data_IF_067971295354
#
_entry.id   IF_067971295354
#
_cell.length_a   1.000
_cell.length_b   1.000
_cell.length_c   1.000
_cell.angle_alpha   90.00
_cell.angle_beta   90.00
_cell.angle_gamma   90.00
#
_symmetry.space_group_name_H-M   'P 1'
#
loop_
_entity.id
_entity.type
_entity.pdbx_description
1 polymer ?
#
# COMPACT_ATOMS: atom_id res chain seq x y z
N UNK A 1 46.37 -46.99 1.33
CA UNK A 1 45.94 -46.24 0.82
C UNK A 1 44.59 -45.64 1.04
N UNK A 2 43.93 -44.92 1.82
CA UNK A 2 42.46 -44.69 2.64
C UNK A 2 42.27 -43.60 1.71
N UNK A 3 41.05 -43.63 0.96
CA UNK A 3 40.49 -42.72 0.17
C UNK A 3 39.22 -42.07 0.48
N UNK A 4 39.88 -40.58 1.63
CA UNK A 4 38.54 -39.88 1.69
C UNK A 4 37.36 -39.39 0.19
N UNK A 5 36.13 -39.99 1.06
CA UNK A 5 35.03 -39.75 -0.01
C UNK A 5 34.36 -38.64 0.85
N UNK A 6 34.90 -37.16 0.30
CA UNK A 6 34.00 -35.75 0.98
C UNK A 6 32.72 -35.79 0.46
N UNK A 7 31.46 -36.24 1.38
CA UNK A 7 29.74 -35.88 0.78
C UNK A 7 29.76 -34.50 1.29
N UNK A 8 29.17 -33.62 0.31
CA UNK A 8 28.88 -32.50 0.05
C UNK A 8 27.70 -32.31 0.33
N UNK A 9 26.91 -32.16 1.66
CA UNK A 9 25.26 -32.43 1.73
C UNK A 9 25.45 -30.77 1.13
N UNK A 10 24.52 -31.01 0.44
CA UNK A 10 24.23 -29.37 0.12
C UNK A 10 22.72 -29.40 0.72
N UNK A 11 22.78 -28.45 1.82
CA UNK A 11 21.62 -28.36 2.22
C UNK A 11 20.75 -27.14 1.54
N UNK A 12 19.70 -27.76 0.84
CA UNK A 12 18.45 -27.22 0.08
C UNK A 12 17.40 -26.75 1.73
N UNK A 13 17.95 -25.16 1.52
CA UNK A 13 17.25 -24.32 2.16
C UNK A 13 15.51 -24.68 1.45
N UNK A 14 14.78 -25.56 1.40
CA UNK A 14 13.26 -25.08 0.76
C UNK A 14 12.52 -24.32 1.66
N UNK A 15 12.39 -23.35 1.26
CA UNK A 15 11.41 -22.70 1.77
C UNK A 15 9.76 -22.84 1.60
N UNK A 16 9.69 -23.82 2.70
CA UNK A 16 8.04 -23.89 3.07
C UNK A 16 7.63 -22.64 2.49
N UNK A 17 7.25 -22.11 1.61
CA UNK A 17 5.98 -21.75 1.59
C UNK A 17 4.82 -22.92 2.16
N UNK A 18 4.29 -21.85 3.42
CA UNK A 18 3.19 -23.04 4.00
C UNK A 18 2.09 -23.66 2.46
N UNK A 19 1.71 -24.04 2.13
CA UNK A 19 0.73 -24.41 0.87
C UNK A 19 -0.23 -23.66 1.86
N UNK A 20 -0.70 -22.37 1.17
CA UNK A 20 -2.33 -21.81 1.25
C UNK A 20 -2.97 -23.50 0.75
N UNK A 21 -3.94 -23.92 1.74
CA UNK A 21 -4.85 -25.09 1.25
C UNK A 21 -5.85 -24.15 0.88
N UNK A 22 -6.32 -24.51 -0.58
CA UNK A 22 -6.98 -24.27 -1.45
C UNK A 22 -8.33 -24.18 -0.51
N UNK A 23 -8.58 -23.00 0.01
CA UNK A 23 -9.84 -23.21 0.50
C UNK A 23 -10.97 -23.14 -0.66
N UNK A 24 -11.71 -23.71 -0.77
CA UNK A 24 -12.53 -24.35 -1.69
C UNK A 24 -13.41 -23.09 -2.43
N UNK A 25 -12.76 -22.82 -4.02
CA UNK A 25 -13.35 -21.50 -5.00
C UNK A 25 -14.92 -21.91 -4.86
N UNK A 26 -15.59 -21.47 -3.98
CA UNK A 26 -17.59 -21.82 -3.71
C UNK A 26 -17.51 -21.23 -5.14
N UNK A 27 -17.84 -21.88 -5.95
CA UNK A 27 -18.54 -22.01 -7.35
C UNK A 27 -19.81 -20.64 -7.32
N UNK A 28 -19.84 -19.47 -8.39
CA UNK A 28 -20.79 -19.20 -8.15
C UNK A 28 -21.89 -19.56 -7.99
N UNK A 29 -22.71 -20.32 -8.46
CA UNK A 29 -23.98 -21.16 -8.73
C UNK A 29 -24.49 -21.88 -7.24
N UNK A 30 -23.32 -21.95 -6.26
CA UNK A 30 -23.43 -22.64 -4.96
C UNK A 30 -22.66 -21.49 -3.86
N UNK A 31 -22.44 -20.22 -4.10
CA UNK A 31 -22.83 -19.34 -3.56
C UNK A 31 -24.19 -18.18 -3.27
N UNK A 32 -24.19 -17.93 -1.88
CA UNK A 32 -25.38 -17.40 -1.10
C UNK A 32 -24.65 -15.92 -1.27
N UNK A 33 -23.44 -15.59 -1.16
CA UNK A 33 -23.26 -14.21 -0.94
C UNK A 33 -21.90 -13.95 -2.15
N UNK A 34 -22.62 -13.12 -2.92
CA UNK A 34 -21.42 -12.52 -3.61
C UNK A 34 -21.25 -11.02 -3.45
N UNK A 35 -19.78 -10.57 -2.98
CA UNK A 35 -19.77 -9.26 -3.44
C UNK A 35 -18.67 -8.52 -4.49
N UNK A 36 -18.95 -8.18 -4.92
CA UNK A 36 -18.28 -7.25 -6.30
C UNK A 36 -17.35 -5.75 -5.74
N UNK A 37 -16.15 -6.19 -5.92
CA UNK A 37 -15.32 -4.74 -5.45
C UNK A 37 -15.36 -4.00 -7.19
N UNK A 38 -16.71 -3.19 -7.13
CA UNK A 38 -16.21 -2.51 -8.58
C UNK A 38 -16.19 -1.36 -8.77
N UNK A 39 -16.07 -0.43 -7.37
CA UNK A 39 -16.20 0.95 -7.40
C UNK A 39 -14.65 1.40 -6.51
N UNK A 40 -14.16 2.40 -6.72
CA UNK A 40 -13.35 2.99 -5.51
C UNK A 40 -13.94 4.33 -5.34
N UNK A 41 -13.76 4.86 -4.13
CA UNK A 41 -13.95 6.13 -3.65
C UNK A 41 -13.40 7.24 -3.88
N UNK A 42 -13.32 7.89 -5.26
CA UNK A 42 -12.38 8.84 -5.27
C UNK A 42 -13.22 9.68 -5.18
N UNK A 43 -12.64 10.65 -3.91
CA UNK A 43 -13.39 11.82 -3.78
C UNK A 43 -12.42 13.16 -4.99
N UNK A 44 -12.34 12.70 -5.83
CA UNK A 44 -11.80 13.97 -6.57
C UNK A 44 -13.07 14.72 -7.52
N UNK A 45 -12.87 16.25 -7.05
CA UNK A 45 -13.32 17.12 -7.66
C UNK A 45 -14.76 16.70 -8.72
N UNK A 46 -15.75 16.00 -8.70
CA UNK A 46 -17.31 15.79 -9.40
C UNK A 46 -17.28 14.72 -10.16
N UNK A 47 -16.21 14.03 -10.45
CA UNK A 47 -16.73 13.29 -11.55
C UNK A 47 -15.99 11.68 -10.78
N UNK A 48 -17.16 10.75 -10.55
CA UNK A 48 -17.07 9.62 -10.49
C UNK A 48 -16.52 8.72 -11.53
N UNK A 49 -14.99 8.96 -11.87
CA UNK A 49 -14.39 7.54 -12.98
C UNK A 49 -14.57 6.22 -12.16
N UNK A 50 -15.55 5.56 -12.47
CA UNK A 50 -15.42 3.81 -11.99
C UNK A 50 -14.54 3.32 -12.86
N UNK A 51 -13.39 2.91 -11.91
CA UNK A 51 -11.78 2.51 -12.21
C UNK A 51 -11.98 1.08 -11.97
N UNK A 52 -11.73 -0.02 -12.91
CA UNK A 52 -11.83 -1.32 -12.39
C UNK A 52 -10.47 -1.56 -11.29
N UNK A 53 -11.02 -2.44 -10.92
CA UNK A 53 -9.96 -2.79 -9.87
C UNK A 53 -8.47 -3.50 -10.35
N UNK A 54 -8.76 -4.10 -11.85
CA UNK A 54 -7.16 -4.73 -12.24
C UNK A 54 -6.72 -3.31 -12.69
N UNK A 55 -6.91 -2.04 -13.17
CA UNK A 55 -6.43 -1.20 -12.77
C UNK A 55 -5.48 -0.58 -12.01
N UNK A 56 -6.10 -1.08 -10.58
CA UNK A 56 -5.44 0.02 -9.62
C UNK A 56 -4.64 -0.21 -8.66
N UNK A 57 -5.13 -2.29 -8.50
CA UNK A 57 -4.40 -2.88 -7.76
C UNK A 57 -4.24 -4.55 -8.04
N UNK A 58 -2.73 -4.90 -7.90
CA UNK A 58 -3.03 -6.52 -8.16
C UNK A 58 -3.35 -7.49 -7.37
N UNK A 59 -4.04 -7.15 -6.03
CA UNK A 59 -4.24 -8.17 -4.51
C UNK A 59 -5.30 -7.65 -3.84
N UNK A 60 -5.98 -8.48 -3.87
CA UNK A 60 -7.21 -8.22 -3.05
C UNK A 60 -7.22 -9.17 -2.15
N UNK A 61 -7.45 -8.53 -0.74
CA UNK A 61 -7.91 -9.75 0.39
C UNK A 61 -9.19 -9.28 1.18
N UNK A 62 -9.69 -10.61 1.59
CA UNK A 62 -11.16 -10.22 2.18
C UNK A 62 -11.57 -11.27 3.60
N UNK A 63 -11.84 -10.64 4.73
CA UNK A 63 -11.46 -11.46 6.07
C UNK A 63 -13.55 -11.03 6.26
N UNK A 64 -13.91 -12.34 6.85
CA UNK A 64 -15.64 -12.02 7.01
C UNK A 64 -15.13 -12.36 8.60
N UNK A 65 -15.92 -11.79 9.93
CA UNK A 65 -15.72 -11.93 11.50
C UNK A 65 -17.11 -11.90 12.00
N UNK A 66 -17.52 -12.84 12.35
CA UNK A 66 -18.60 -12.92 13.17
C UNK A 66 -18.78 -11.69 14.54
N UNK A 67 -19.73 -11.72 15.16
CA UNK A 67 -20.35 -10.82 16.27
C UNK A 67 -19.17 -11.03 17.13
N UNK A 68 -18.40 -11.88 17.45
CA UNK A 68 -17.72 -12.16 18.69
C UNK A 68 -15.94 -11.35 18.11
N UNK A 69 -16.19 -11.27 16.99
CA UNK A 69 -14.85 -10.69 16.40
C UNK A 69 -13.97 -11.93 16.03
N UNK A 70 -14.55 -13.45 15.99
CA UNK A 70 -14.06 -14.82 15.11
C UNK A 70 -14.14 -14.31 13.65
N UNK A 71 -12.51 -14.39 13.48
CA UNK A 71 -12.77 -14.82 11.57
C UNK A 71 -13.29 -16.16 11.19
N UNK A 72 -14.27 -15.81 10.70
CA UNK A 72 -15.23 -17.03 10.02
C UNK A 72 -14.76 -17.52 8.43
N UNK A 73 -13.96 -16.40 7.88
CA UNK A 73 -13.78 -16.46 6.18
C UNK A 73 -12.66 -15.87 5.93
N UNK A 74 -11.71 -15.68 4.87
CA UNK A 74 -10.36 -15.34 4.40
C UNK A 74 -10.77 -16.12 2.93
N UNK A 75 -10.12 -14.65 1.90
CA UNK A 75 -10.09 -15.04 0.50
C UNK A 75 -9.27 -14.20 -0.09
N UNK A 76 -7.91 -14.83 -0.75
CA UNK A 76 -6.84 -13.87 -1.21
C UNK A 76 -7.23 -13.79 -2.65
N UNK A 77 -7.06 -13.14 -3.35
CA UNK A 77 -6.88 -12.86 -5.25
C UNK A 77 -5.70 -12.17 -5.59
N UNK A 78 -4.93 -12.56 -6.63
CA UNK A 78 -4.38 -11.66 -7.30
C UNK A 78 -4.44 -11.25 -8.82
N UNK A 79 -4.16 -9.93 -9.42
CA UNK A 79 -4.37 -10.19 -10.67
C UNK A 79 -4.27 -11.33 -11.79
N UNK A 80 -4.86 -11.54 -12.55
CA UNK A 80 -4.68 -13.15 -13.56
C UNK A 80 -5.74 -13.63 -13.35
N UNK A 81 -6.13 -13.71 -11.48
CA UNK A 81 -6.76 -15.38 -11.23
C UNK A 81 -8.36 -14.37 -12.18
N UNK A 82 -8.77 -16.22 -12.29
CA UNK A 82 -10.69 -16.00 -12.77
C UNK A 82 -11.58 -15.19 -11.41
N UNK A 83 -12.28 -14.07 -12.25
CA UNK A 83 -13.21 -13.46 -11.27
C UNK A 83 -12.64 -12.81 -10.34
N UNK A 84 -11.11 -12.36 -10.36
CA UNK A 84 -10.57 -10.96 -9.19
C UNK A 84 -11.46 -10.09 -9.88
N UNK A 85 -11.39 -9.21 -8.29
CA UNK A 85 -12.61 -8.28 -7.97
C UNK A 85 -14.50 -8.95 -7.48
N UNK A 86 -14.35 -10.38 -8.04
CA UNK A 86 -15.35 -10.62 -7.04
C UNK A 86 -15.46 -11.79 -6.77
N UNK A 87 -15.85 -12.05 -4.96
CA UNK A 87 -15.93 -13.08 -4.34
C UNK A 87 -16.89 -13.51 -4.23
N UNK A 88 -17.18 -15.26 -4.32
CA UNK A 88 -18.56 -15.76 -4.03
C UNK A 88 -18.39 -16.43 -2.25
N UNK A 89 -18.91 -16.26 -1.56
CA UNK A 89 -18.92 -17.15 -0.46
C UNK A 89 -20.26 -17.88 0.20
N UNK A 90 -20.23 -18.74 0.82
CA UNK A 90 -20.86 -20.02 1.34
C UNK A 90 -21.43 -19.46 3.04
N UNK A 91 -21.67 -18.56 3.83
CA UNK A 91 -21.98 -18.13 4.78
C UNK A 91 -23.58 -18.59 5.58
N UNK A 92 -23.81 -18.63 6.78
CA UNK A 92 -24.89 -18.68 7.16
C UNK A 92 -25.64 -17.80 7.63
N UNK A 93 -27.33 -17.69 7.62
CA UNK A 93 -27.59 -15.97 7.99
C UNK A 93 -27.27 -15.61 9.47
N UNK A 94 -26.92 -14.48 8.95
CA UNK A 94 -26.64 -13.77 10.49
C UNK A 94 -25.85 -12.25 9.69
N UNK A 95 -25.44 -11.40 10.86
CA UNK A 95 -24.94 -10.33 11.03
C UNK A 95 -23.34 -10.35 10.68
N UNK A 96 -22.76 -9.67 10.33
CA UNK A 96 -20.88 -9.87 10.28
C UNK A 96 -20.16 -8.86 10.10
N UNK A 97 -19.18 -8.80 10.04
CA UNK A 97 -18.15 -7.85 9.55
C UNK A 97 -17.52 -8.57 8.62
N UNK A 98 -17.41 -7.43 7.60
CA UNK A 98 -16.48 -7.37 6.48
C UNK A 98 -14.94 -6.27 6.40
N UNK A 99 -13.91 -7.02 6.03
CA UNK A 99 -12.94 -6.20 5.51
C UNK A 99 -12.25 -6.33 4.30
N UNK A 100 -12.13 -5.78 3.68
CA UNK A 100 -11.81 -6.00 1.75
C UNK A 100 -10.44 -5.21 2.27
N UNK A 101 -8.99 -5.15 1.73
CA UNK A 101 -7.77 -4.81 1.23
C UNK A 101 -7.45 -5.25 -0.16
N UNK A 102 -7.61 -4.10 -0.82
CA UNK A 102 -7.16 -3.83 -2.54
C UNK A 102 -5.47 -3.02 -2.52
N UNK A 103 -4.54 -3.82 -2.70
CA UNK A 103 -3.20 -2.69 -3.07
C UNK A 103 -2.11 -3.53 -3.81
N UNK A 104 -1.56 -3.22 -4.15
CA UNK A 104 0.26 -3.34 -5.45
C UNK A 104 1.15 -4.01 -4.63
N UNK A 105 1.12 -4.63 -3.23
CA UNK A 105 2.29 -5.26 -2.45
C UNK A 105 2.53 -6.90 -3.51
N UNK A 106 3.81 -7.40 -3.03
CA UNK A 106 4.42 -8.35 -3.87
C UNK A 106 3.45 -9.97 -3.07
N UNK A 107 2.85 -9.99 -2.00
CA UNK A 107 2.65 -10.67 -1.69
C UNK A 107 0.77 -10.21 -1.17
N UNK A 108 0.09 -11.20 -0.48
CA UNK A 108 -1.45 -10.74 0.43
C UNK A 108 -1.04 -10.16 1.91
N UNK A 109 -2.00 -9.33 2.27
CA UNK A 109 -2.26 -8.55 3.12
C UNK A 109 -2.69 -9.75 4.11
N UNK A 110 -2.46 -9.24 5.55
CA UNK A 110 -2.87 -10.54 6.39
C UNK A 110 -3.42 -9.50 7.29
N UNK A 111 -4.94 -9.99 7.11
CA UNK A 111 -6.51 -9.17 7.69
C UNK A 111 -6.09 -9.91 9.27
N UNK A 112 -5.66 -9.70 10.80
CA UNK A 112 -5.93 -10.14 11.54
C UNK A 112 -7.28 -10.19 12.47
N UNK A 113 -7.63 -8.95 12.81
CA UNK A 113 -8.94 -8.45 13.06
C UNK A 113 -9.20 -7.24 12.05
N UNK A 114 -10.57 -7.03 12.44
CA UNK A 114 -10.87 -5.68 11.81
C UNK A 114 -10.02 -4.16 12.86
N UNK A 115 -9.45 -4.59 13.38
CA UNK A 115 -8.12 -3.02 13.90
C UNK A 115 -6.92 -3.49 13.80
N UNK A 116 -6.51 -4.78 12.65
CA UNK A 116 -5.08 -4.96 12.13
C UNK A 116 -5.38 -5.55 10.66
N UNK A 117 -4.45 -5.29 10.14
CA UNK A 117 -3.98 -5.62 9.24
C UNK A 117 -2.17 -5.07 8.72
N UNK A 118 -1.69 -6.35 8.15
CA UNK A 118 -0.33 -6.22 8.01
C UNK A 118 0.17 -6.37 6.68
N UNK A 119 0.99 -5.85 6.13
CA UNK A 119 1.10 -6.13 4.92
C UNK A 119 2.86 -6.56 4.65
N UNK A 120 3.08 -7.50 3.52
CA UNK A 120 4.45 -8.18 3.00
C UNK A 120 5.39 -7.48 3.30
N UNK A 121 6.52 -7.97 3.93
CA UNK A 121 7.82 -6.93 4.00
C UNK A 121 7.74 -5.75 5.04
N UNK A 122 5.73 -5.56 5.62
CA UNK A 122 5.81 -4.03 6.54
C UNK A 122 6.32 -2.80 5.44
N UNK A 123 5.81 -2.98 3.85
CA UNK A 123 5.69 -2.33 3.05
C UNK A 123 4.21 -2.09 2.80
N UNK A 124 4.07 -0.74 2.73
CA UNK A 124 2.81 -0.43 2.36
C UNK A 124 2.93 0.24 0.67
N UNK A 125 1.91 0.03 -0.02
CA UNK A 125 1.63 0.57 -1.60
C UNK A 125 0.29 0.70 -1.41
N UNK A 126 0.07 1.61 -2.42
CA UNK A 126 -1.01 2.05 -2.74
C UNK A 126 -2.02 1.30 -2.50
N UNK A 127 -2.93 1.41 -1.28
CA UNK A 127 -3.95 0.68 -0.60
C UNK A 127 -5.22 1.54 -0.10
N UNK A 128 -6.49 0.72 -0.95
CA UNK A 128 -7.70 0.37 -0.68
C UNK A 128 -8.02 -0.26 0.28
N UNK A 129 -9.54 -0.03 0.76
CA UNK A 129 -9.90 -0.73 1.76
C UNK A 129 -11.68 -0.53 1.76
N UNK A 130 -12.14 -1.24 2.70
CA UNK A 130 -14.09 -1.54 2.71
C UNK A 130 -13.89 -2.12 4.69
N UNK A 131 -14.73 -1.44 5.23
CA UNK A 131 -15.11 -2.04 6.37
C UNK A 131 -16.54 -1.56 6.45
N UNK A 132 -17.59 -2.65 7.32
CA UNK A 132 -18.58 -2.49 7.27
C UNK A 132 -19.22 -3.74 7.51
N UNK A 133 -20.58 -3.73 7.70
CA UNK A 133 -21.61 -4.63 7.85
C UNK A 133 -21.85 -5.72 7.15
N UNK A 134 -22.22 -6.81 6.88
CA UNK A 134 -22.51 -7.53 5.96
C UNK A 134 -23.65 -9.00 6.71
N UNK A 135 -24.87 -8.17 6.23
CA UNK A 135 -26.02 -8.70 6.99
C UNK A 135 -26.61 -9.98 5.85
N UNK A 136 -26.23 -11.42 6.27
CA UNK A 136 -26.01 -12.41 5.55
C UNK A 136 -28.02 -13.02 5.79
N UNK A 137 -28.58 -13.39 4.56
CA UNK A 137 -30.15 -13.90 4.96
C UNK A 137 -30.26 -15.42 4.26
N UNK A 138 -31.52 -16.35 4.42
CA UNK A 138 -31.68 -17.41 3.71
C UNK A 138 -31.53 -16.92 2.02
N UNK A 139 -31.52 -15.99 1.39
CA UNK A 139 -31.77 -15.77 0.24
C UNK A 139 -30.54 -15.35 -0.25
N UNK A 140 -30.48 -15.38 -1.80
CA UNK A 140 -29.20 -15.00 -2.35
C UNK A 140 -28.77 -13.61 -2.43
N UNK A 141 -27.94 -13.30 -2.18
CA UNK A 141 -27.64 -11.60 -2.04
C UNK A 141 -25.99 -10.85 -2.94
N UNK A 142 -26.47 -9.77 -3.65
CA UNK A 142 -24.81 -9.74 -3.83
C UNK A 142 -24.68 -7.97 -3.42
N UNK A 143 -23.84 -7.73 -3.40
CA UNK A 143 -22.95 -6.63 -2.80
C UNK A 143 -22.10 -5.84 -3.45
N UNK A 144 -22.47 -4.99 -3.99
CA UNK A 144 -21.34 -4.01 -4.66
C UNK A 144 -20.53 -2.73 -3.47
N UNK A 145 -19.33 -3.06 -3.31
CA UNK A 145 -18.72 -2.68 -2.08
C UNK A 145 -17.77 -1.46 -3.40
N UNK A 146 -17.96 -0.20 -2.46
CA UNK A 146 -17.20 0.57 -2.54
C UNK A 146 -15.95 1.15 -2.29
N UNK A 147 -14.52 0.56 -2.44
CA UNK A 147 -13.44 0.94 -1.88
C UNK A 147 -12.78 2.03 -1.33
N UNK A 148 -11.96 2.47 0.01
CA UNK A 148 -11.73 4.38 0.29
C UNK A 148 -10.45 3.88 -0.42
N UNK A 149 -9.46 4.66 -0.61
CA UNK A 149 -7.74 5.01 -0.50
C UNK A 149 -7.52 5.11 1.42
N UNK A 150 -6.50 4.44 1.67
CA UNK A 150 -5.98 3.97 3.35
C UNK A 150 -4.87 4.97 2.94
N UNK A 151 -4.12 5.19 2.14
CA UNK A 151 -2.58 5.73 1.94
C UNK A 151 -2.65 7.37 2.18
N UNK A 152 -1.61 7.72 2.22
CA UNK A 152 -1.23 9.26 1.76
C UNK A 152 0.30 8.99 1.00
N UNK A 153 1.00 10.41 0.00
CA UNK A 153 1.76 9.43 -0.54
C UNK A 153 2.57 10.80 -0.40
N UNK A 154 3.83 10.38 -0.37
CA UNK A 154 4.71 11.72 -0.40
C UNK A 154 5.38 11.40 -1.82
N UNK A 155 5.51 12.42 -2.68
CA UNK A 155 6.06 12.04 -3.86
C UNK A 155 7.36 13.21 -4.09
N UNK A 156 8.24 12.83 -4.63
CA UNK A 156 9.80 13.60 -4.71
C UNK A 156 9.78 14.14 -6.19
N UNK A 157 9.69 15.30 -6.40
CA UNK A 157 10.16 15.96 -8.44
C UNK A 157 11.04 16.63 -8.31
N UNK A 158 12.25 15.68 -8.82
CA UNK A 158 13.72 16.36 -9.12
C UNK A 158 13.85 17.08 -10.21
N UNK A 159 14.49 18.61 -9.93
CA UNK A 159 14.25 19.38 -11.15
C UNK A 159 15.92 19.90 -11.59
N UNK A 160 16.96 19.00 -11.20
CA UNK A 160 18.01 18.71 -11.86
C UNK A 160 18.03 18.13 -13.26
N UNK A 161 18.80 18.95 -14.04
CA UNK A 161 19.36 18.58 -15.34
C UNK A 161 19.41 17.21 -15.71
N UNK A 162 20.21 16.37 -14.79
CA UNK A 162 20.33 15.15 -15.02
C UNK A 162 20.84 14.39 -13.16
N UNK A 163 20.01 13.25 -12.86
CA UNK A 163 20.53 12.72 -11.86
C UNK A 163 22.15 12.15 -11.95
N UNK A 164 23.42 12.67 -11.40
CA UNK A 164 24.74 12.10 -11.62
C UNK A 164 24.52 10.75 -11.59
N UNK A 165 25.16 9.93 -12.51
CA UNK A 165 25.39 8.63 -13.54
C UNK A 165 25.57 7.93 -11.77
N UNK A 166 26.99 8.03 -11.10
CA UNK A 166 27.09 7.45 -9.78
C UNK A 166 25.91 7.30 -9.33
N UNK A 167 24.79 8.00 -8.97
CA UNK A 167 23.48 7.66 -8.04
C UNK A 167 22.61 6.42 -9.31
N UNK A 168 22.34 5.36 -8.07
CA UNK A 168 22.08 4.29 -8.40
C UNK A 168 20.26 4.00 -7.98
N UNK A 169 20.17 4.80 -6.66
CA UNK A 169 18.66 4.87 -6.46
C UNK A 169 18.71 5.83 -5.16
N UNK A 170 17.36 6.19 -4.87
CA UNK A 170 17.20 6.80 -4.17
C UNK A 170 16.65 5.68 -2.46
N UNK A 171 16.99 6.08 -1.53
CA UNK A 171 16.79 5.71 0.10
C UNK A 171 16.05 6.53 0.33
N UNK A 172 14.45 6.38 1.25
CA UNK A 172 13.66 7.02 2.00
C UNK A 172 13.69 6.17 2.93
N UNK A 173 14.02 6.86 4.10
CA UNK A 173 14.22 6.63 5.61
C UNK A 173 13.02 7.66 6.65
N UNK A 174 12.19 7.47 7.04
CA UNK A 174 11.26 8.08 8.03
C UNK A 174 10.76 7.35 9.00
N UNK A 175 10.61 7.93 10.07
CA UNK A 175 10.04 7.77 11.02
C UNK A 175 8.62 7.91 11.69
N UNK A 176 7.22 7.76 12.34
CA UNK A 176 6.13 8.37 13.04
C UNK A 176 5.56 7.53 11.61
N UNK A 177 5.64 7.01 10.20
CA UNK A 177 4.73 6.45 9.51
C UNK A 177 3.60 5.13 10.35
N UNK A 178 3.03 4.84 9.82
CA UNK A 178 2.58 2.88 10.14
C UNK A 178 2.49 2.06 8.74
N UNK A 179 2.89 0.86 9.44
CA UNK A 179 3.03 -0.20 8.34
C UNK A 179 1.66 -1.18 9.04
N UNK A 180 1.07 -0.89 9.50
CA UNK A 180 0.00 -1.70 10.49
C UNK A 180 -1.33 -0.58 10.56
N UNK A 181 -2.29 -1.00 9.85
CA UNK A 181 -3.79 -0.69 9.14
C UNK A 181 -4.93 -1.16 10.20
N UNK A 182 -5.61 -0.17 10.86
CA UNK A 182 -7.20 -0.65 11.30
C UNK A 182 -7.55 -0.04 10.26
N UNK A 183 -8.80 -0.90 9.41
CA UNK A 183 -10.23 -1.34 8.70
C UNK A 183 -11.06 -0.32 9.53
N UNK A 184 -11.29 -0.99 11.26
CA UNK A 184 -12.08 0.31 11.70
C UNK A 184 -12.27 1.33 11.58
N UNK A 185 -11.12 1.84 12.36
CA UNK A 185 -10.52 3.26 12.50
C UNK A 185 -10.43 3.88 11.13
N UNK A 186 -10.25 3.38 10.36
CA UNK A 186 -9.36 3.64 8.88
C UNK A 186 -8.19 4.76 8.48
N UNK A 187 -7.15 3.68 9.41
CA UNK A 187 -5.94 4.80 9.70
C UNK A 187 -4.77 3.57 10.19
N UNK A 188 -3.61 4.19 10.01
CA UNK A 188 -2.71 3.42 10.54
C UNK A 188 -2.62 3.33 12.19
N UNK A 189 -2.14 1.99 12.68
CA UNK A 189 -2.22 2.05 13.99
C UNK A 189 -0.98 1.74 14.59
N UNK A 190 -0.12 1.71 13.90
CA UNK A 190 1.41 1.68 14.96
C UNK A 190 2.19 2.33 14.41
N UNK A 191 3.13 2.90 15.56
CA UNK A 191 4.08 3.80 14.75
C UNK A 191 5.61 2.87 14.56
N UNK A 192 5.67 3.12 13.28
CA UNK A 192 6.86 2.02 12.60
C UNK A 192 8.16 3.02 11.89
N UNK A 193 9.32 2.56 11.90
CA UNK A 193 10.30 3.05 11.00
C UNK A 193 10.17 2.67 9.50
N UNK A 194 9.94 3.32 8.56
CA UNK A 194 9.88 3.12 7.28
C UNK A 194 11.61 2.96 6.58
N UNK A 195 11.53 2.25 5.86
CA UNK A 195 12.52 2.22 4.49
C UNK A 195 12.57 1.84 3.10
N UNK A 196 12.32 2.81 2.14
CA UNK A 196 11.55 2.47 0.98
C UNK A 196 13.09 3.05 0.29
N UNK A 197 13.22 1.56 -0.82
CA UNK A 197 14.16 2.62 -2.06
C UNK A 197 13.19 2.35 -3.56
N UNK A 198 14.01 3.71 -4.05
CA UNK A 198 13.71 3.39 -5.60
C UNK A 198 14.73 3.45 -6.13
N UNK A 199 14.92 2.32 -7.20
CA UNK A 199 15.74 2.40 -8.39
C UNK A 199 15.57 3.69 -9.25
N UNK A 200 16.87 4.84 -9.80
CA UNK A 200 16.69 5.23 -10.68
C UNK A 200 16.85 4.61 -12.09
N UNK A 201 16.06 5.34 -12.71
CA UNK A 201 16.18 4.75 -14.93
C UNK A 201 15.91 6.13 -15.59
N UNK A 202 16.24 5.64 -16.32
CA UNK A 202 16.62 6.65 -17.53
C UNK A 202 15.32 7.65 -17.25
N UNK A 203 15.42 9.34 -17.53
CA UNK A 203 14.50 9.94 -17.77
C UNK A 203 12.88 9.92 -16.51
N UNK A 204 13.43 9.21 -15.43
CA UNK A 204 13.00 9.09 -14.05
C UNK A 204 13.48 10.26 -13.33
N UNK A 205 12.07 11.10 -12.86
CA UNK A 205 12.76 12.50 -11.96
C UNK A 205 11.34 12.11 -10.66
N UNK A 206 10.58 11.57 -10.84
CA UNK A 206 9.78 11.43 -9.76
C UNK A 206 9.53 10.21 -9.11
N UNK A 207 9.81 10.17 -7.91
CA UNK A 207 9.71 9.67 -6.44
C UNK A 207 8.44 9.38 -5.64
N UNK A 208 7.81 8.12 -5.49
CA UNK A 208 6.37 8.22 -4.55
C UNK A 208 6.64 7.00 -3.78
N UNK A 209 6.66 7.63 -2.51
CA UNK A 209 6.16 6.55 -1.27
C UNK A 209 4.74 6.46 -1.11
N UNK A 210 4.39 5.70 -0.33
CA UNK A 210 3.02 5.94 0.68
C UNK A 210 3.48 5.37 2.06
N UNK A 211 2.65 6.06 2.65
CA UNK A 211 1.98 5.62 4.13
C UNK A 211 0.87 6.00 4.57
N UNK A 212 0.85 5.36 5.69
CA UNK A 212 -0.34 5.25 6.57
C UNK A 212 -0.79 6.49 7.42
N UNK A 213 -1.71 7.31 7.31
CA UNK A 213 -1.92 8.68 8.51
C UNK A 213 -2.56 7.68 9.57
N UNK A 214 -2.08 8.33 11.35
CA UNK A 214 -2.40 7.90 11.86
C UNK A 214 -4.07 8.56 12.57
N UNK A 215 -4.08 9.63 11.95
CA UNK A 215 -5.11 10.35 12.08
C UNK A 215 -5.20 11.07 10.43
N UNK A 216 -6.55 11.94 10.91
CA UNK A 216 -7.37 12.69 9.46
C UNK A 216 -5.55 13.74 9.07
N UNK A 217 -5.06 15.19 9.90
CA UNK A 217 -4.57 15.38 9.82
C UNK A 217 -2.81 14.99 10.81
N UNK A 218 -2.39 13.98 10.27
CA UNK A 218 -1.14 13.66 10.70
C UNK A 218 0.25 13.98 9.71
N UNK A 219 1.28 14.00 10.72
CA UNK A 219 2.63 14.08 10.09
C UNK A 219 3.66 13.58 10.42
N UNK A 220 4.51 13.53 9.22
CA UNK A 220 5.96 12.31 9.43
C UNK A 220 6.98 13.50 9.94
N UNK A 221 7.65 13.18 11.09
CA UNK A 221 8.06 14.57 11.75
C UNK A 221 9.80 14.78 10.59
N UNK A 222 10.14 13.63 10.29
CA UNK A 222 11.15 13.83 9.86
C UNK A 222 11.56 12.37 8.65
N UNK A 223 11.60 12.87 7.30
CA UNK A 223 11.96 12.00 6.51
C UNK A 223 13.61 12.16 5.88
N UNK A 224 14.12 11.39 5.86
CA UNK A 224 15.40 11.34 5.28
C UNK A 224 15.29 10.80 3.58
N UNK A 225 16.07 11.38 2.66
CA UNK A 225 15.86 11.06 1.47
C UNK A 225 17.56 11.06 0.79
N UNK A 226 18.12 9.72 0.47
CA UNK A 226 19.66 9.71 0.71
C UNK A 226 19.75 8.96 -0.87
N UNK A 227 20.75 9.80 -1.78
CA UNK A 227 20.87 9.52 -2.96
C UNK A 227 21.93 8.29 -2.79
N UNK A 228 22.21 7.36 -2.87
CA UNK A 228 22.97 6.08 -3.35
C UNK A 228 23.21 5.63 -4.42
N UNK A 229 25.33 5.34 -4.46
CA UNK A 229 25.48 4.53 -5.71
C UNK A 229 25.59 2.85 -5.80
N UNK A 230 26.00 2.66 -6.64
CA UNK A 230 25.78 0.97 -6.85
C UNK A 230 26.38 0.14 -5.74
N UNK A 231 26.80 0.65 -4.49
CA UNK A 231 27.48 0.23 -3.35
C UNK A 231 27.50 0.28 -1.93
N UNK A 232 26.31 1.28 -2.23
CA UNK A 232 25.46 1.92 -1.43
C UNK A 232 26.10 2.94 -0.33
N UNK A 233 27.08 3.69 -0.95
CA UNK A 233 28.05 4.68 -0.24
C UNK A 233 26.93 5.79 -0.55
N UNK A 234 26.54 6.53 0.39
CA UNK A 234 25.88 8.44 0.20
C UNK A 234 26.45 9.19 -0.81
N UNK A 235 26.16 9.73 -2.12
CA UNK A 235 26.16 10.56 -2.75
C UNK A 235 25.64 11.70 -2.29
N UNK A 236 24.47 11.78 -2.00
CA UNK A 236 23.65 12.65 -1.23
C UNK A 236 22.69 12.83 -0.19
N UNK A 237 22.29 13.35 0.47
CA UNK A 237 21.11 13.59 1.46
C UNK A 237 20.30 14.53 1.39
N UNK A 238 19.23 14.49 1.41
CA UNK A 238 18.33 16.14 1.77
C UNK A 238 17.44 15.51 3.30
N UNK A 239 17.11 16.07 3.84
CA UNK A 239 15.93 16.04 5.13
C UNK A 239 15.22 17.00 5.05
N UNK A 240 13.74 16.13 5.01
CA UNK A 240 12.79 16.94 4.91
C UNK A 240 12.21 16.78 6.16
N UNK A 241 11.52 17.45 7.08
CA UNK A 241 10.79 17.94 8.24
C UNK A 241 9.20 18.34 8.07
N UNK A 242 8.33 18.26 9.50
CA UNK A 242 7.35 17.95 9.47
C UNK A 242 6.03 17.99 7.83
N UNK A 243 5.95 16.63 7.38
CA UNK A 243 5.70 16.53 6.04
C UNK A 243 4.29 15.94 6.61
N UNK A 244 3.19 17.13 5.96
CA UNK A 244 1.60 16.50 6.19
C UNK A 244 1.50 15.41 5.64
N UNK A 245 0.66 14.26 6.03
CA UNK A 245 0.11 13.06 5.51
C UNK A 245 -1.22 12.98 5.75
N UNK A 246 -2.19 13.45 4.33
CA UNK A 246 -3.32 13.24 4.60
C UNK A 246 -4.24 12.01 4.04
N UNK A 247 -5.03 11.52 4.19
CA UNK A 247 -5.21 10.08 3.33
C UNK A 247 -5.97 10.49 1.94
N UNK A 248 -5.73 9.69 1.30
CA UNK A 248 -6.04 10.40 -0.08
C UNK A 248 -5.33 11.60 -0.43
N UNK A 249 -4.77 11.81 0.24
CA UNK A 249 -3.33 12.93 -0.66
C UNK A 249 -1.90 12.96 -1.04
N UNK A 250 -1.61 13.86 -2.04
CA UNK A 250 -0.33 13.51 -2.31
C UNK A 250 0.40 14.76 -1.43
N UNK A 251 1.44 14.86 -0.77
CA UNK A 251 2.34 16.01 -0.54
C UNK A 251 3.84 15.76 -1.38
N UNK A 252 3.83 16.96 -2.28
CA UNK A 252 4.62 17.16 -3.64
C UNK A 252 6.06 17.83 -3.01
N UNK A 253 7.33 17.57 -3.20
CA UNK A 253 8.07 18.58 -2.92
C UNK A 253 9.03 17.96 -4.25
N UNK A 254 9.16 19.23 -4.53
CA UNK A 254 9.69 19.70 -6.33
C UNK A 254 11.25 20.67 -5.78
N UNK A 255 12.14 19.62 -6.54
CA UNK A 255 13.61 21.13 -6.36
C UNK A 255 14.85 20.40 -6.65
N UNK A 256 15.82 21.38 -7.17
CA UNK A 256 17.05 20.53 -7.07
C UNK A 256 17.66 19.74 -6.00
N UNK A 257 17.94 18.40 -5.89
CA UNK A 257 18.23 17.02 -5.22
C UNK A 257 20.29 17.96 -5.16
N UNK A 258 20.79 17.32 -6.52
CA UNK A 258 21.86 17.80 -6.39
C UNK A 258 23.00 19.24 -6.45
N UNK A 259 21.97 20.27 -6.31
CA UNK A 259 22.12 21.87 -6.35
C UNK A 259 22.92 22.16 -5.15
N UNK A 260 23.75 23.16 -5.01
CA UNK A 260 24.03 23.94 -4.18
C UNK A 260 23.60 24.33 -2.98
N UNK A 261 22.27 24.24 -2.95
CA UNK A 261 20.78 24.26 -2.13
C UNK A 261 21.49 23.75 -0.46
N UNK A 262 21.44 24.56 0.62
CA UNK A 262 21.93 23.95 1.38
C UNK A 262 20.61 23.18 2.10
N UNK A 263 21.02 22.01 3.02
CA UNK A 263 19.95 21.80 4.39
C UNK A 263 18.94 22.74 4.82
N UNK A 264 17.75 22.78 4.41
CA UNK A 264 16.92 23.52 4.79
C UNK A 264 15.48 23.71 4.51
N UNK A 265 14.39 23.63 5.14
CA UNK A 265 13.37 23.84 4.84
C UNK A 265 13.52 24.89 4.38
N UNK A 266 13.15 25.97 2.89
CA UNK A 266 12.58 27.48 2.56
C UNK A 266 11.29 27.18 2.49
N UNK A 267 10.60 27.66 3.69
CA UNK A 267 8.92 27.93 3.71
C UNK A 267 8.76 29.09 3.04
N UNK A 268 8.82 29.31 1.34
CA UNK A 268 9.33 30.63 0.68
C UNK A 268 7.90 29.84 -0.08
N UNK A 269 6.63 30.47 0.22
CA UNK A 269 5.02 29.89 -0.19
C UNK A 269 5.18 29.89 -1.63
N UNK A 270 5.46 29.24 -2.81
CA UNK A 270 4.84 29.17 -4.02
C UNK A 270 4.51 28.20 -4.19
N UNK A 271 2.85 27.75 -3.83
CA UNK A 271 1.95 26.68 -3.87
C UNK A 271 2.07 26.73 -5.50
N UNK A 272 2.46 25.72 -6.22
CA UNK A 272 1.36 25.10 -7.67
C UNK A 272 0.72 23.64 -6.83
N UNK A 273 -0.61 24.16 -6.68
CA UNK A 273 -1.44 22.97 -6.69
C UNK A 273 -1.76 22.62 -8.43
N UNK A 274 -1.26 21.35 -8.40
CA UNK A 274 -1.32 20.79 -10.02
C UNK A 274 -2.07 19.13 -8.97
N UNK A 275 -3.67 19.88 -9.36
CA UNK A 275 -4.68 18.21 -8.87
C UNK A 275 -3.89 16.99 -9.67
N UNK A 276 -3.72 15.68 -9.18
CA UNK A 276 -3.94 15.07 -10.35
C UNK A 276 -5.23 14.15 -9.67
N UNK A 277 -5.94 13.28 -11.18
CA UNK A 277 -7.42 13.59 -11.04
C UNK A 277 -7.44 12.54 -9.83
N UNK A 278 -6.60 11.41 -9.69
CA UNK A 278 -6.96 10.39 -8.92
C UNK A 278 -6.97 10.04 -7.16
N UNK A 279 -6.23 11.69 -7.13
CA UNK A 279 -6.38 11.73 -5.30
C UNK A 279 -6.95 13.35 -5.28
N UNK A 280 -7.87 13.24 -3.57
CA UNK A 280 -8.16 14.56 -3.58
C UNK A 280 -7.66 16.09 -3.76
N UNK A 281 -6.20 15.85 -3.01
CA UNK A 281 -5.17 16.87 -3.34
C UNK A 281 -4.29 16.53 -3.21
N UNK A 282 -3.40 18.10 -4.09
CA UNK A 282 -1.77 17.83 -3.89
C UNK A 282 -1.10 18.95 -3.31
N UNK A 283 -0.97 18.78 -2.06
CA UNK A 283 0.15 19.71 -1.22
C UNK A 283 1.32 19.83 -2.04
N UNK A 284 1.66 21.18 -2.48
CA UNK A 284 3.22 21.38 -3.04
C UNK A 284 3.99 21.98 -2.47
N UNK A 285 4.98 21.95 -2.55
CA UNK A 285 6.34 22.43 -2.06
C UNK A 285 7.45 22.32 -2.89
N UNK A 286 8.45 23.31 -2.11
CA UNK A 286 9.79 23.67 -3.50
C UNK A 286 10.97 23.19 -2.07
N UNK A 287 12.15 22.65 -2.68
CA UNK A 287 13.12 22.54 -1.59
C UNK A 287 14.63 23.20 -2.43
#
# INVERSE_FOLDING_TARGET
>A
MKKYLFIALALMIAACEKPVLDEDVVSMKEANVILHMTQFAQEAFGTRAATEITELCSRLNVAIFDADGTKVKTVAQKEGDTGYGTVALTLAAGTYQLVVIAHNGEGSATITSTEKVTFPNNKVTDTFYYYGDLVVTDSKQSYDLTLTRAVAMFRLVLTDDEIPSTVSKFKFYYTGGSSTFSPKDGYGCVNSKQTEIRAVADGVTTFDIFTLPHTEDDVLTKLTVTALDANDNTVKERIFENIPVTRNQITRYTGSFFGSGGSGQTSDGTFRLTADPDWDSVNGYTF
#
